data_IF_790687202144
#
_entry.id   IF_790687202144
#
_cell.length_a   1.000
_cell.length_b   1.000
_cell.length_c   1.000
_cell.angle_alpha   90.00
_cell.angle_beta   90.00
_cell.angle_gamma   90.00
#
_symmetry.space_group_name_H-M   'P 1'
#
loop_
_entity.id
_entity.type
_entity.pdbx_description
1 polymer ?
#
# COMPACT_ATOMS: atom_id res chain seq x y z
N UNK A 1 52.01 -3.63 24.27
CA UNK A 1 50.96 -4.31 23.21
C UNK A 1 49.96 -3.33 22.72
N UNK A 2 49.77 -2.40 21.86
CA UNK A 2 49.31 -1.90 20.63
C UNK A 2 47.81 -2.65 20.96
N UNK A 3 46.79 -1.89 21.07
CA UNK A 3 45.29 -1.88 21.33
C UNK A 3 45.55 -2.41 19.56
N UNK A 4 44.76 -3.58 19.66
CA UNK A 4 44.56 -4.25 18.45
C UNK A 4 43.64 -3.87 18.05
N UNK A 5 43.63 -2.66 17.00
CA UNK A 5 42.57 -2.32 16.01
C UNK A 5 41.39 -3.75 15.70
N UNK A 6 40.51 -3.87 16.65
CA UNK A 6 39.30 -4.10 15.85
C UNK A 6 39.19 -4.03 14.38
N UNK A 7 39.01 -5.18 13.84
CA UNK A 7 38.81 -4.63 12.15
C UNK A 7 37.49 -4.08 11.68
N UNK A 8 37.41 -2.81 11.76
CA UNK A 8 36.26 -2.32 11.28
C UNK A 8 35.34 -2.76 10.27
N UNK A 9 34.01 -3.22 11.20
CA UNK A 9 33.04 -3.92 10.33
C UNK A 9 32.73 -3.87 8.65
N UNK A 10 32.58 -1.83 8.44
CA UNK A 10 32.47 -1.35 6.97
C UNK A 10 33.07 -0.27 7.32
N UNK A 11 34.31 -0.55 6.82
CA UNK A 11 34.77 0.83 6.29
C UNK A 11 33.84 1.50 5.36
N UNK A 12 33.69 3.17 5.45
CA UNK A 12 32.87 4.42 5.27
C UNK A 12 32.89 4.17 3.64
N UNK A 13 34.23 4.04 2.88
CA UNK A 13 34.41 4.16 0.96
C UNK A 13 33.53 2.90 0.59
N UNK A 14 33.40 1.90 1.07
CA UNK A 14 32.76 0.76 0.50
C UNK A 14 31.21 0.94 0.79
N UNK A 15 30.60 1.35 1.72
CA UNK A 15 29.26 1.80 2.19
C UNK A 15 28.58 1.92 1.31
N UNK A 16 28.71 3.24 0.54
CA UNK A 16 28.05 3.82 -0.83
C UNK A 16 27.91 2.52 -2.14
N UNK A 17 28.69 1.91 -2.28
CA UNK A 17 28.99 0.93 -3.08
C UNK A 17 27.71 -0.57 -2.44
N UNK A 18 27.98 -0.92 -1.52
CA UNK A 18 26.98 -2.04 -0.75
C UNK A 18 25.80 -1.94 -0.96
N UNK A 19 25.37 -0.59 -0.55
CA UNK A 19 23.90 0.22 -0.73
C UNK A 19 23.48 0.02 -1.90
N UNK A 20 24.31 0.61 -2.71
CA UNK A 20 23.83 0.85 -4.28
C UNK A 20 23.78 -0.83 -4.49
N UNK A 21 24.15 -1.63 -4.49
CA UNK A 21 24.16 -3.25 -4.98
C UNK A 21 22.86 -3.83 -3.95
N UNK A 22 22.70 -3.58 -3.17
CA UNK A 22 21.64 -3.98 -2.38
C UNK A 22 20.06 -3.45 -2.95
N UNK A 23 20.21 -1.85 -3.35
CA UNK A 23 19.38 -1.58 -3.73
C UNK A 23 19.10 -2.16 -5.32
N UNK A 24 19.77 -2.81 -6.54
CA UNK A 24 19.80 -3.25 -7.87
C UNK A 24 18.65 -4.75 -7.41
N UNK A 25 19.48 -5.30 -6.31
CA UNK A 25 19.37 -6.52 -5.83
C UNK A 25 17.33 -6.74 -5.37
N UNK A 26 17.22 -5.50 -4.91
CA UNK A 26 15.70 -5.37 -4.39
C UNK A 26 14.86 -5.04 -5.38
N UNK A 27 15.31 -4.29 -6.51
CA UNK A 27 14.37 -4.12 -7.63
C UNK A 27 14.49 -5.04 -8.87
N UNK A 28 15.32 -6.16 -8.75
CA UNK A 28 15.51 -7.49 -9.79
C UNK A 28 13.96 -8.38 -9.39
N UNK A 29 13.31 -8.53 -10.53
CA UNK A 29 12.36 -9.31 -10.36
C UNK A 29 11.88 -10.25 -12.21
N UNK A 30 11.73 -11.61 -11.93
CA UNK A 30 11.83 -12.03 -12.87
C UNK A 30 10.97 -11.56 -14.24
N UNK A 31 9.50 -10.66 -14.13
CA UNK A 31 9.10 -10.03 -15.64
C UNK A 31 9.55 -8.42 -15.52
N UNK A 32 10.85 -8.02 -14.56
CA UNK A 32 11.91 -6.82 -15.12
C UNK A 32 12.73 -7.51 -16.34
N UNK A 33 13.02 -7.26 -17.27
CA UNK A 33 14.54 -7.43 -18.30
C UNK A 33 15.23 -6.51 -17.64
N UNK A 34 16.56 -7.67 -17.52
CA UNK A 34 17.73 -6.52 -17.55
C UNK A 34 18.03 -6.00 -18.34
N UNK A 35 19.20 -4.34 -17.96
CA UNK A 35 19.53 -3.93 -18.77
C UNK A 35 20.52 -4.31 -20.28
N UNK A 36 20.34 -5.54 -20.60
CA UNK A 36 21.19 -5.87 -21.72
C UNK A 36 20.43 -5.50 -23.17
N UNK A 37 21.46 -5.88 -23.85
CA UNK A 37 21.07 -5.30 -25.60
C UNK A 37 19.81 -6.23 -25.72
N UNK A 38 19.45 -7.68 -25.21
CA UNK A 38 18.74 -8.45 -25.52
C UNK A 38 17.69 -8.51 -24.38
N UNK A 39 17.78 -7.84 -23.63
CA UNK A 39 16.22 -7.59 -22.75
C UNK A 39 16.04 -9.38 -21.67
N UNK A 40 17.19 -9.62 -21.65
CA UNK A 40 17.01 -11.00 -21.00
C UNK A 40 16.34 -11.15 -19.47
N UNK A 41 15.42 -12.18 -19.19
CA UNK A 41 14.60 -12.42 -18.14
C UNK A 41 14.97 -13.43 -17.27
N UNK A 42 15.48 -13.37 -16.21
CA UNK A 42 15.99 -14.17 -14.94
C UNK A 42 14.99 -15.20 -14.36
N UNK A 43 15.05 -16.33 -13.93
CA UNK A 43 14.10 -17.14 -13.11
C UNK A 43 14.33 -16.01 -11.88
N UNK A 44 13.51 -16.43 -10.70
CA UNK A 44 13.55 -16.00 -9.49
C UNK A 44 15.08 -16.63 -8.86
N UNK A 45 15.24 -18.26 -8.61
CA UNK A 45 16.52 -18.38 -8.43
C UNK A 45 17.94 -18.16 -9.42
N UNK A 46 17.83 -18.05 -10.11
CA UNK A 46 19.01 -17.02 -11.02
C UNK A 46 19.33 -15.82 -10.44
N UNK A 47 18.11 -14.84 -10.21
CA UNK A 47 18.42 -13.53 -9.67
C UNK A 47 18.93 -13.73 -8.54
N UNK A 48 18.54 -14.45 -7.58
CA UNK A 48 18.87 -14.95 -6.02
C UNK A 48 20.15 -15.44 -6.24
N UNK A 49 20.69 -16.31 -6.69
CA UNK A 49 22.32 -16.64 -6.95
C UNK A 49 23.03 -15.52 -7.47
N UNK A 50 23.05 -15.06 -8.34
CA UNK A 50 23.55 -13.97 -9.34
C UNK A 50 23.73 -12.65 -8.33
N UNK A 51 22.51 -12.24 -7.40
CA UNK A 51 22.64 -11.35 -6.39
C UNK A 51 23.64 -11.45 -5.38
N UNK A 52 23.71 -12.86 -4.66
CA UNK A 52 24.58 -13.75 -3.85
C UNK A 52 25.53 -13.72 -4.50
N UNK A 53 26.18 -14.33 -5.62
CA UNK A 53 27.49 -14.07 -6.44
C UNK A 53 28.21 -12.90 -5.68
N UNK A 54 27.36 -12.03 -6.71
CA UNK A 54 27.70 -10.14 -6.86
C UNK A 54 27.94 -9.80 -5.55
N UNK A 55 27.61 -9.83 -4.42
CA UNK A 55 27.87 -9.35 -3.59
C UNK A 55 28.97 -10.29 -2.58
N UNK A 56 28.96 -11.39 -2.91
CA UNK A 56 30.33 -12.25 -2.21
C UNK A 56 31.63 -11.96 -2.83
N UNK A 57 31.68 -11.48 -4.55
CA UNK A 57 32.86 -11.52 -4.93
C UNK A 57 33.11 -9.81 -4.87
N UNK A 58 31.73 -8.90 -4.18
CA UNK A 58 32.81 -7.79 -3.96
C UNK A 58 33.43 -7.55 -2.48
N UNK A 59 32.44 -8.67 -1.69
CA UNK A 59 33.27 -8.51 -0.27
C UNK A 59 34.34 -9.35 -0.36
N UNK A 60 35.03 -10.33 -1.23
CA UNK A 60 35.69 -10.93 -1.22
C UNK A 60 37.03 -10.08 -1.90
N UNK A 61 37.05 -10.06 -2.51
CA UNK A 61 38.04 -8.61 -3.77
C UNK A 61 38.44 -7.42 -2.36
N UNK A 62 37.42 -6.85 -1.95
CA UNK A 62 38.16 -5.99 -0.45
C UNK A 62 38.24 -6.63 1.01
N UNK A 63 38.15 -8.07 1.18
CA UNK A 63 38.77 -8.17 2.32
C UNK A 63 37.62 -8.61 3.72
N UNK A 64 36.57 -8.16 2.96
CA UNK A 64 35.33 -7.58 3.70
C UNK A 64 34.28 -8.84 4.23
N UNK A 65 35.61 -9.74 4.72
CA UNK A 65 34.71 -11.20 5.74
C UNK A 65 33.38 -11.12 6.70
N UNK A 66 33.73 -10.00 7.40
CA UNK A 66 32.92 -9.35 8.21
C UNK A 66 31.02 -9.09 7.59
N UNK A 67 31.33 -7.88 6.88
CA UNK A 67 30.16 -7.46 5.68
C UNK A 67 29.66 -8.70 5.01
N UNK A 68 31.00 -9.65 4.52
CA UNK A 68 29.88 -10.52 4.36
C UNK A 68 28.51 -11.66 4.75
N UNK A 69 29.26 -11.78 6.02
CA UNK A 69 28.93 -12.64 7.22
C UNK A 69 27.76 -12.14 7.60
N UNK A 70 27.63 -10.64 7.57
CA UNK A 70 26.61 -10.15 7.85
C UNK A 70 25.02 -10.51 7.17
N UNK A 71 25.58 -10.06 5.90
CA UNK A 71 24.97 -9.81 4.52
C UNK A 71 24.33 -10.92 4.43
N UNK A 72 24.93 -12.21 4.36
CA UNK A 72 24.27 -13.61 4.38
C UNK A 72 23.77 -13.14 5.48
N UNK A 73 23.58 -13.33 6.93
CA UNK A 73 22.97 -13.93 7.51
C UNK A 73 21.77 -13.03 7.93
N UNK A 74 21.52 -11.72 7.23
CA UNK A 74 20.63 -10.99 7.65
C UNK A 74 19.77 -10.86 6.45
N UNK A 75 20.13 -10.94 5.12
CA UNK A 75 19.64 -10.69 3.84
C UNK A 75 19.31 -11.81 2.96
N UNK A 76 20.89 -12.62 2.70
CA UNK A 76 21.03 -13.14 1.70
C UNK A 76 20.22 -14.89 1.86
N UNK A 77 20.39 -14.97 2.92
CA UNK A 77 19.83 -16.48 3.34
C UNK A 77 18.52 -16.66 2.59
N UNK A 78 17.79 -18.12 1.83
CA UNK A 78 16.50 -18.35 1.32
C UNK A 78 15.37 -17.51 2.52
N UNK A 79 15.44 -17.97 3.42
CA UNK A 79 14.68 -17.74 4.54
C UNK A 79 14.12 -16.02 4.59
N UNK A 80 15.28 -15.14 4.53
CA UNK A 80 15.08 -13.58 4.70
C UNK A 80 15.04 -12.96 3.01
N UNK A 81 15.52 -13.79 2.45
CA UNK A 81 15.49 -13.14 0.68
C UNK A 81 13.81 -13.06 0.24
N UNK A 82 13.40 -14.45 0.97
CA UNK A 82 11.85 -14.07 0.67
C UNK A 82 10.84 -13.05 1.38
N UNK A 83 11.24 -12.31 2.49
CA UNK A 83 11.07 -11.54 3.04
C UNK A 83 11.45 -9.68 2.84
N UNK A 84 12.35 -10.09 1.88
CA UNK A 84 12.57 -8.20 1.44
C UNK A 84 12.92 -8.30 -0.25
N UNK A 85 12.90 -9.11 -0.77
CA UNK A 85 13.40 -9.39 -2.28
C UNK A 85 12.26 -9.20 -3.61
N UNK A 86 12.37 -8.32 -3.76
CA UNK A 86 11.29 -8.34 -5.18
C UNK A 86 10.78 -9.49 -5.98
N UNK A 87 11.92 -10.12 -6.15
CA UNK A 87 11.76 -11.61 -7.18
C UNK A 87 11.28 -12.69 -6.49
N UNK A 88 11.45 -12.85 -5.00
CA UNK A 88 10.59 -14.11 -4.12
C UNK A 88 9.10 -14.08 -4.67
N UNK A 89 8.06 -13.04 -4.76
CA UNK A 89 6.84 -12.96 -5.15
C UNK A 89 6.88 -13.00 -6.52
N UNK A 90 6.05 -13.68 -7.24
CA UNK A 90 5.36 -13.58 -8.87
C UNK A 90 4.53 -12.38 -9.39
N UNK A 91 3.92 -11.22 -8.18
CA UNK A 91 3.58 -10.30 -8.67
C UNK A 91 4.30 -8.83 -7.71
N UNK A 92 4.63 -7.77 -9.00
CA UNK A 92 5.18 -7.05 -8.72
C UNK A 92 4.15 -5.46 -8.28
N UNK A 93 4.52 -5.76 -6.82
CA UNK A 93 3.82 -4.06 -5.77
C UNK A 93 4.26 -3.04 -6.59
N UNK A 94 3.35 -2.26 -7.19
CA UNK A 94 2.88 -1.23 -7.39
C UNK A 94 3.14 -0.53 -6.60
N UNK A 95 2.84 -0.60 -5.23
CA UNK A 95 3.11 0.67 -4.19
C UNK A 95 4.15 0.32 -3.32
N UNK A 96 5.12 1.14 -3.05
CA UNK A 96 6.05 1.10 -2.22
C UNK A 96 5.39 0.99 -0.79
N UNK A 97 5.72 -0.05 0.03
CA UNK A 97 5.55 -0.23 1.88
C UNK A 97 5.39 0.73 2.43
N UNK A 98 6.65 1.25 2.24
CA UNK A 98 6.34 3.17 2.84
C UNK A 98 5.23 3.98 2.44
N UNK A 99 4.88 4.24 1.51
CA UNK A 99 3.53 4.56 1.51
C UNK A 99 2.35 4.41 1.92
N UNK A 100 2.03 3.00 2.08
CA UNK A 100 0.93 2.35 2.72
C UNK A 100 1.27 2.39 4.12
N UNK A 101 2.69 2.38 4.32
CA UNK A 101 2.96 2.48 6.12
C UNK A 101 2.64 4.54 6.42
N UNK A 102 3.12 4.99 5.78
CA UNK A 102 3.10 6.26 5.71
C UNK A 102 1.35 6.76 6.03
N UNK A 103 0.39 6.26 4.99
CA UNK A 103 -0.73 6.41 4.55
C UNK A 103 -1.48 5.90 6.18
N UNK A 104 -1.29 4.96 6.34
CA UNK A 104 -1.72 4.05 7.99
C UNK A 104 -1.28 5.10 8.98
N UNK A 105 -0.06 5.54 8.95
CA UNK A 105 0.13 6.43 10.17
C UNK A 105 -0.83 7.38 9.81
N UNK A 106 -0.96 8.32 8.98
CA UNK A 106 -1.22 9.29 8.71
C UNK A 106 -2.98 9.15 8.99
N UNK A 107 -3.69 8.13 9.21
CA UNK A 107 -5.29 7.60 9.14
C UNK A 107 -4.68 7.77 11.17
N UNK A 108 -4.06 6.91 11.35
CA UNK A 108 -4.08 6.61 12.85
C UNK A 108 -3.53 7.96 14.03
N UNK A 109 -2.72 8.75 13.50
CA UNK A 109 -2.57 10.30 13.82
C UNK A 109 -3.66 11.49 13.65
N UNK A 110 -4.55 11.00 12.66
CA UNK A 110 -5.91 12.02 12.36
C UNK A 110 -7.19 11.55 12.90
N UNK A 111 -6.76 10.29 13.14
CA UNK A 111 -8.53 10.20 13.55
C UNK A 111 -8.22 9.34 15.03
N UNK A 112 -7.50 8.19 15.37
CA UNK A 112 -7.43 7.94 16.27
C UNK A 112 -6.35 8.30 17.53
N UNK A 113 -5.27 9.10 17.40
CA UNK A 113 -4.41 10.10 17.79
C UNK A 113 -4.50 11.78 17.87
N UNK A 114 -5.22 12.32 17.08
CA UNK A 114 -5.42 13.59 17.51
C UNK A 114 -5.82 14.40 18.66
N UNK A 115 -6.23 14.19 19.85
CA UNK A 115 -5.95 14.58 20.82
C UNK A 115 -4.99 14.45 21.88
N UNK A 116 -4.03 13.04 21.36
CA UNK A 116 -3.55 13.05 22.20
C UNK A 116 -2.10 13.68 21.98
N UNK A 117 -1.21 14.70 22.70
CA UNK A 117 -0.18 15.53 22.32
C UNK A 117 1.48 14.41 22.42
N UNK A 118 2.02 13.74 21.97
CA UNK A 118 3.55 13.12 22.59
C UNK A 118 2.35 11.72 22.83
N UNK A 119 1.61 10.36 22.35
CA UNK A 119 1.55 9.61 23.03
C UNK A 119 2.38 8.71 23.67
N UNK A 120 2.22 7.85 24.33
CA UNK A 120 3.28 7.46 24.71
C UNK A 120 3.73 5.70 24.09
N UNK A 121 4.19 5.02 23.80
CA UNK A 121 4.24 3.91 22.92
C UNK A 121 3.06 2.59 23.71
N UNK A 122 2.77 2.76 24.82
CA UNK A 122 1.66 1.76 25.13
C UNK A 122 0.43 2.25 24.66
N UNK A 123 0.13 3.99 24.86
CA UNK A 123 -1.25 4.24 24.27
C UNK A 123 -1.55 3.67 22.99
N UNK A 124 -0.34 3.96 22.04
CA UNK A 124 -0.38 3.85 20.75
C UNK A 124 -0.60 2.20 20.22
N UNK A 125 -0.28 1.25 21.03
CA UNK A 125 -0.11 0.07 20.96
C UNK A 125 -1.77 -0.70 21.31
N UNK A 126 -1.98 0.09 22.38
CA UNK A 126 -3.89 -0.33 22.80
C UNK A 126 -4.36 0.54 21.86
N UNK A 127 -4.18 1.29 21.17
CA UNK A 127 -5.06 1.78 20.13
C UNK A 127 -5.02 1.14 19.02
N UNK A 128 -3.91 0.17 18.64
CA UNK A 128 -3.59 -0.33 17.48
C UNK A 128 -4.69 -1.18 17.19
N UNK A 129 -4.49 -2.00 18.59
CA UNK A 129 -4.98 -3.38 19.01
C UNK A 129 -6.35 -3.00 19.24
N UNK A 130 -7.36 -1.89 19.99
CA UNK A 130 -8.31 -1.97 20.14
C UNK A 130 -8.96 -1.50 18.90
N UNK A 131 -8.59 -0.44 17.89
CA UNK A 131 -9.33 0.59 16.99
C UNK A 131 -8.87 0.29 15.86
N UNK A 132 -7.69 0.13 15.61
CA UNK A 132 -7.27 0.25 14.13
C UNK A 132 -7.26 -1.59 13.50
N UNK A 133 -6.64 -2.41 14.64
CA UNK A 133 -7.05 -3.84 13.97
C UNK A 133 -8.23 -4.33 13.48
N UNK A 134 -9.33 -4.31 14.73
CA UNK A 134 -10.96 -4.33 13.83
C UNK A 134 -11.37 -4.06 12.95
N UNK A 135 -11.31 -2.34 12.55
CA UNK A 135 -11.36 -1.56 11.37
C UNK A 135 -10.72 -2.31 10.16
N UNK A 136 -9.70 -2.48 10.03
CA UNK A 136 -8.81 -3.15 9.43
C UNK A 136 -9.42 -4.91 8.79
N UNK A 137 -9.58 -5.92 9.97
CA UNK A 137 -10.03 -6.60 9.62
C UNK A 137 -11.69 -6.47 9.01
N UNK A 138 -12.41 -5.41 9.03
CA UNK A 138 -13.62 -5.26 8.66
C UNK A 138 -13.99 -5.20 7.19
N UNK A 139 -12.44 -4.23 6.86
CA UNK A 139 -12.68 -3.79 5.51
C UNK A 139 -12.10 -5.35 4.78
N UNK A 140 -10.93 -5.69 5.49
CA UNK A 140 -10.57 -7.37 4.66
C UNK A 140 -11.56 -8.06 4.23
N UNK A 141 -12.33 -8.33 5.27
CA UNK A 141 -13.72 -9.40 5.35
C UNK A 141 -14.62 -8.91 4.08
N UNK A 142 -15.00 -7.70 4.05
CA UNK A 142 -15.77 -6.96 2.52
C UNK A 142 -14.89 -7.00 2.01
N UNK A 143 -13.83 -6.96 1.71
CA UNK A 143 -12.73 -6.80 0.02
C UNK A 143 -12.82 -8.51 -0.41
N UNK A 144 -12.72 -9.16 0.88
CA UNK A 144 -12.43 -10.86 0.90
C UNK A 144 -13.60 -11.49 0.99
N UNK A 145 -15.20 -10.95 0.73
CA UNK A 145 -16.33 -10.97 0.32
C UNK A 145 -17.04 -12.20 2.16
N UNK A 146 -16.27 -12.06 2.79
CA UNK A 146 -16.68 -13.09 3.91
C UNK A 146 -17.32 -12.61 4.99
N UNK A 147 -17.85 -11.64 5.00
CA UNK A 147 -18.64 -10.78 6.03
C UNK A 147 -20.10 -10.85 5.78
N UNK A 148 -20.45 -11.58 4.21
CA UNK A 148 -21.84 -11.17 4.03
C UNK A 148 -22.65 -12.23 3.34
N UNK A 149 -22.82 -13.73 3.94
CA UNK A 149 -23.65 -14.60 3.36
C UNK A 149 -24.85 -14.44 2.92
N UNK A 150 -25.49 -13.43 3.20
CA UNK A 150 -27.32 -13.67 3.18
C UNK A 150 -27.56 -11.41 3.30
N UNK A 151 -26.91 -10.85 2.93
CA UNK A 151 -27.07 -9.47 2.42
C UNK A 151 -26.40 -9.04 1.25
N UNK A 152 -27.04 -8.23 0.40
CA UNK A 152 -26.69 -7.81 -0.76
C UNK A 152 -25.36 -6.65 -1.02
N UNK A 153 -24.25 -6.95 -1.41
CA UNK A 153 -23.21 -6.32 -1.87
C UNK A 153 -23.50 -4.88 -1.89
N UNK A 154 -22.44 -4.49 -1.08
CA UNK A 154 -22.76 -2.74 -0.98
C UNK A 154 -22.60 -2.19 -2.24
N UNK A 155 -23.48 -1.56 -3.18
CA UNK A 155 -23.33 -0.78 -4.44
C UNK A 155 -22.05 0.07 -4.38
N UNK A 156 -21.07 0.22 -5.32
CA UNK A 156 -19.76 0.87 -5.61
C UNK A 156 -20.38 2.12 -5.85
N UNK A 157 -19.88 3.36 -5.42
CA UNK A 157 -20.79 4.97 -5.50
C UNK A 157 -21.03 5.17 -6.96
N UNK A 158 -20.26 4.61 -7.68
CA UNK A 158 -20.80 4.63 -9.24
C UNK A 158 -22.45 3.82 -10.01
N UNK A 159 -22.05 2.68 -9.34
CA UNK A 159 -23.70 1.38 -9.43
C UNK A 159 -24.35 2.38 -8.46
N UNK A 160 -23.74 3.30 -7.08
CA UNK A 160 -25.08 3.97 -7.23
C UNK A 160 -25.88 5.26 -7.50
N UNK A 161 -25.22 5.72 -8.06
CA UNK A 161 -25.58 6.55 -8.90
C UNK A 161 -26.74 6.08 -10.26
N UNK A 162 -26.01 5.56 -10.90
CA UNK A 162 -25.86 4.37 -12.04
C UNK A 162 -27.68 4.26 -11.35
N UNK A 163 -28.00 3.35 -10.57
CA UNK A 163 -29.01 3.29 -10.06
C UNK A 163 -30.40 3.81 -9.76
N UNK A 164 -29.60 5.04 -9.38
CA UNK A 164 -30.54 6.07 -9.08
C UNK A 164 -31.05 6.83 -10.33
N UNK A 165 -30.10 6.96 -10.97
CA UNK A 165 -30.47 7.61 -12.60
C UNK A 165 -31.84 6.51 -13.68
N UNK A 166 -31.27 4.95 -13.17
CA UNK A 166 -32.26 3.88 -13.54
C UNK A 166 -33.13 4.01 -12.95
N UNK A 167 -33.21 4.10 -12.25
CA UNK A 167 -34.60 4.19 -11.11
C UNK A 167 -35.34 5.49 -11.72
N UNK A 168 -34.94 6.70 -12.01
CA UNK A 168 -35.13 8.56 -12.43
C UNK A 168 -36.04 7.80 -13.67
N UNK A 169 -35.08 6.95 -14.78
CA UNK A 169 -35.34 6.75 -16.29
C UNK A 169 -36.49 6.02 -16.01
N UNK A 170 -36.80 5.09 -15.42
CA UNK A 170 -38.05 4.01 -15.52
C UNK A 170 -39.53 4.58 -15.10
N UNK A 171 -39.34 5.21 -14.75
CA UNK A 171 -40.63 6.41 -14.30
C UNK A 171 -40.86 7.05 -15.20
N UNK A 172 -42.63 7.39 -15.75
CA UNK A 172 -43.40 8.22 -17.15
C UNK A 172 -42.70 9.62 -16.85
N UNK A 173 -42.88 10.27 -17.84
CA UNK A 173 -42.45 11.62 -17.74
C UNK A 173 -43.52 12.67 -16.47
N UNK A 174 -44.64 12.39 -16.54
CA UNK A 174 -45.82 12.72 -16.01
C UNK A 174 -45.41 12.50 -14.30
N UNK A 175 -44.89 11.26 -14.18
CA UNK A 175 -44.43 11.12 -12.62
C UNK A 175 -43.42 11.74 -11.97
N UNK A 176 -42.17 12.19 -13.16
CA UNK A 176 -41.32 13.03 -12.68
C UNK A 176 -41.86 14.38 -12.22
N UNK A 177 -42.51 15.55 -13.53
CA UNK A 177 -43.32 15.98 -13.01
C UNK A 177 -43.95 16.45 -12.07
N UNK A 178 -44.67 15.10 -11.33
CA UNK A 178 -45.21 15.50 -10.29
C UNK A 178 -44.49 15.60 -8.86
N UNK A 179 -43.23 14.88 -9.24
CA UNK A 179 -42.73 14.70 -8.26
C UNK A 179 -41.79 15.64 -8.01
N UNK A 180 -41.17 16.55 -9.02
CA UNK A 180 -40.42 17.79 -9.05
C UNK A 180 -41.56 18.97 -8.59
N UNK A 181 -42.90 18.93 -8.70
CA UNK A 181 -43.70 19.79 -7.84
C UNK A 181 -43.81 19.85 -6.69
N UNK A 182 -43.87 18.43 -6.18
CA UNK A 182 -44.03 17.83 -4.98
C UNK A 182 -42.93 18.29 -4.32
N UNK A 183 -41.57 17.66 -4.34
CA UNK A 183 -40.02 18.54 -3.77
C UNK A 183 -39.94 19.65 -3.93
N UNK A 184 -40.46 20.56 -5.17
CA UNK A 184 -40.46 22.30 -4.94
C UNK A 184 -41.74 22.92 -3.81
N UNK A 185 -42.75 22.16 -3.60
CA UNK A 185 -43.99 22.23 -2.97
C UNK A 185 -43.44 21.74 -1.11
N UNK A 186 -42.45 20.92 -1.34
CA UNK A 186 -42.16 20.50 0.27
C UNK A 186 -40.76 21.09 0.76
N UNK A 187 -40.22 21.79 -0.20
CA UNK A 187 -39.10 22.59 -0.37
C UNK A 187 -39.05 23.97 0.71
N UNK A 188 -38.27 24.59 1.10
CA UNK A 188 -38.15 25.75 1.47
C UNK A 188 -38.82 27.31 1.08
N UNK A 189 -38.79 27.17 -0.48
CA UNK A 189 -39.31 28.00 -1.04
C UNK A 189 -40.32 29.09 -0.35
N UNK A 190 -40.36 29.89 -0.53
CA UNK A 190 -41.56 30.95 0.09
C UNK A 190 -42.49 32.19 -1.21
N UNK A 191 -43.64 31.84 -1.33
CA UNK A 191 -44.07 32.88 -1.95
C UNK A 191 -43.44 33.04 -3.70
N UNK A 192 -43.32 33.74 -4.03
CA UNK A 192 -43.48 34.26 -5.25
C UNK A 192 -41.75 33.47 -5.99
N UNK A 193 -40.94 33.05 -5.13
CA UNK A 193 -39.78 32.16 -5.09
C UNK A 193 -40.44 30.80 -5.86
N UNK A 194 -41.51 30.18 -5.19
CA UNK A 194 -41.85 28.75 -5.21
C UNK A 194 -42.42 28.86 -6.63
N UNK A 195 -43.53 30.15 -6.98
CA UNK A 195 -44.56 30.14 -8.16
C UNK A 195 -43.74 30.21 -8.90
N UNK A 196 -43.00 31.17 -9.06
CA UNK A 196 -42.14 31.24 -10.05
C UNK A 196 -40.99 29.80 -10.44
N UNK A 197 -41.06 29.22 -9.62
CA UNK A 197 -40.06 27.58 -10.58
C UNK A 197 -41.33 26.42 -10.32
N UNK A 198 -42.11 27.05 -10.21
CA UNK A 198 -43.22 25.93 -10.04
C UNK A 198 -44.21 26.11 -11.82
N UNK A 199 -43.74 27.73 -12.43
CA UNK A 199 -44.08 27.81 -13.67
C UNK A 199 -43.23 27.30 -14.77
N UNK A 200 -42.02 26.99 -14.17
CA UNK A 200 -40.51 27.00 -15.22
C UNK A 200 -40.58 25.32 -15.47
N UNK A 201 -41.63 24.61 -14.93
CA UNK A 201 -41.98 23.08 -14.91
C UNK A 201 -42.68 22.84 -16.51
#
# INVERSE_FOLDING_TARGET
>A
MSETELPVFCPKEHRATIVSKFRTHFHQHPAIPFDDEEGTYFSAEEIHYGAVLDMYQYCFAKDLSQVWAYMWNRWYTPKQWSLWARSACDSISRLKTTMVVENLWKHIKRRDLAQFNRPRLDLVTYLVISSVLPRVQLTLNEVLERRRIGRAKALAPWQTTFKRQWIDMSKSDEERLVQKELDIRRGNLKGKARDERLAQI
#
